data_IF_107656550886
#
_entry.id   IF_107656550886
#
_cell.length_a   1.000
_cell.length_b   1.000
_cell.length_c   1.000
_cell.angle_alpha   90.00
_cell.angle_beta   90.00
_cell.angle_gamma   90.00
#
_symmetry.space_group_name_H-M   'P 1'
#
loop_
_entity.id
_entity.type
_entity.pdbx_description
1 polymer ?
#
# COMPACT_ATOMS: atom_id res chain seq x y z
N UNK A 1 -8.68 -8.68 -8.94
CA UNK A 1 -7.82 -7.35 -9.82
C UNK A 1 -6.14 -8.08 -9.73
N UNK A 2 -6.14 -7.79 -11.01
CA UNK A 2 -4.71 -7.66 -12.07
C UNK A 2 -3.94 -6.82 -12.53
N UNK A 3 -2.37 -6.72 -12.21
CA UNK A 3 -1.73 -5.72 -12.39
C UNK A 3 -0.41 -6.25 -13.05
N UNK A 4 -0.33 -5.21 -13.84
CA UNK A 4 0.95 -6.07 -14.86
C UNK A 4 1.87 -5.02 -14.07
N UNK A 5 2.42 -5.07 -12.90
CA UNK A 5 3.67 -4.51 -12.25
C UNK A 5 4.96 -4.84 -13.04
N UNK A 6 5.71 -3.03 -12.86
CA UNK A 6 6.44 -2.64 -13.84
C UNK A 6 7.60 -1.53 -13.10
N UNK A 7 8.95 -1.88 -13.42
CA UNK A 7 9.50 -1.29 -12.43
C UNK A 7 9.54 0.57 -12.90
N UNK A 8 9.98 1.18 -11.67
CA UNK A 8 9.88 2.78 -11.89
C UNK A 8 10.44 3.10 -13.29
N UNK A 9 11.29 2.99 -13.82
CA UNK A 9 12.29 2.93 -14.78
C UNK A 9 12.00 2.13 -16.67
N UNK A 10 10.45 1.65 -16.30
CA UNK A 10 9.93 1.16 -17.34
C UNK A 10 8.40 1.41 -17.63
N UNK A 11 7.62 2.43 -16.30
CA UNK A 11 6.63 2.63 -16.38
C UNK A 11 6.85 3.86 -16.50
N UNK A 12 5.30 3.92 -17.78
CA UNK A 12 5.28 5.46 -18.21
C UNK A 12 4.22 6.13 -17.11
N UNK A 13 4.47 7.32 -16.60
CA UNK A 13 3.51 7.80 -15.85
C UNK A 13 3.14 9.39 -16.94
N UNK A 14 1.44 9.39 -16.39
CA UNK A 14 0.96 9.91 -16.59
C UNK A 14 1.55 11.32 -16.90
N UNK A 15 1.96 11.86 -15.85
CA UNK A 15 2.45 13.28 -15.40
C UNK A 15 3.19 13.20 -14.48
N UNK A 16 4.52 14.23 -14.63
CA UNK A 16 5.10 14.19 -13.00
C UNK A 16 4.17 14.43 -11.58
N UNK A 17 3.21 14.92 -11.42
CA UNK A 17 2.14 14.74 -10.30
C UNK A 17 2.13 13.64 -9.74
N UNK A 18 1.47 12.56 -10.74
CA UNK A 18 1.04 11.36 -9.98
C UNK A 18 2.84 10.57 -10.07
N UNK A 19 3.51 10.86 -10.89
CA UNK A 19 4.95 10.24 -10.44
C UNK A 19 5.33 10.63 -9.48
N UNK A 20 5.21 11.53 -8.66
CA UNK A 20 5.65 12.31 -7.07
C UNK A 20 4.93 11.07 -6.28
N UNK A 21 3.48 10.65 -6.15
CA UNK A 21 2.64 10.46 -5.38
C UNK A 21 3.20 9.21 -5.80
N UNK A 22 3.39 8.13 -6.78
CA UNK A 22 3.78 7.17 -7.03
C UNK A 22 4.99 6.35 -6.51
N UNK A 23 5.82 7.70 -6.42
CA UNK A 23 7.37 7.31 -5.91
C UNK A 23 7.71 8.17 -4.64
N UNK A 24 6.71 8.03 -3.95
CA UNK A 24 6.47 8.11 -1.97
C UNK A 24 7.11 6.97 -1.51
N UNK A 25 8.37 7.52 -0.91
CA UNK A 25 9.46 6.50 0.24
C UNK A 25 8.46 6.64 1.62
N UNK A 26 7.74 7.53 1.50
CA UNK A 26 8.27 7.89 3.04
C UNK A 26 5.87 7.14 3.28
N UNK A 27 5.31 7.39 4.04
CA UNK A 27 4.22 7.46 4.31
C UNK A 27 3.57 8.25 3.43
N UNK A 28 2.56 6.63 2.79
CA UNK A 28 1.84 7.07 1.90
C UNK A 28 0.17 7.69 2.66
N UNK A 29 0.10 7.10 3.90
CA UNK A 29 -1.23 7.99 4.68
C UNK A 29 -1.30 9.24 5.18
N UNK A 30 0.02 9.65 5.47
CA UNK A 30 1.10 10.61 6.00
C UNK A 30 0.76 11.95 4.96
N UNK A 31 1.32 11.63 3.48
CA UNK A 31 0.75 12.08 2.36
C UNK A 31 -0.71 12.64 1.97
N UNK A 32 -1.63 11.43 2.13
CA UNK A 32 -2.89 11.89 1.86
C UNK A 32 -3.81 12.88 3.25
N UNK A 33 -3.12 12.51 4.37
CA UNK A 33 -3.42 13.40 5.35
C UNK A 33 -3.67 15.10 5.36
N UNK A 34 -2.05 15.14 4.34
CA UNK A 34 -1.61 16.64 3.93
C UNK A 34 -3.60 16.83 3.09
N UNK A 35 -4.27 16.39 2.54
CA UNK A 35 -5.14 16.79 2.01
C UNK A 35 -6.48 16.40 1.84
N UNK A 36 -6.39 16.79 2.98
CA UNK A 36 -8.01 16.17 4.16
C UNK A 36 -8.43 17.05 5.68
N UNK A 37 -8.94 17.19 6.03
CA UNK A 37 -9.18 17.22 7.27
C UNK A 37 -8.98 16.10 8.24
N UNK A 38 -9.78 14.95 7.54
CA UNK A 38 -9.90 13.86 8.29
C UNK A 38 -9.25 12.83 7.72
N UNK A 39 -8.43 11.57 7.52
CA UNK A 39 -8.21 10.64 6.81
C UNK A 39 -8.82 9.67 7.96
N UNK A 40 -9.75 8.76 7.34
CA UNK A 40 -10.16 7.43 7.70
C UNK A 40 -9.95 6.27 7.21
N UNK A 41 -9.92 4.97 7.56
CA UNK A 41 -9.64 3.84 7.57
C UNK A 41 -11.13 2.47 7.30
N UNK A 42 -11.60 2.05 6.58
CA UNK A 42 -12.41 1.31 6.66
C UNK A 42 -11.54 -0.16 6.13
N UNK A 43 -11.82 -0.74 7.43
CA UNK A 43 -11.36 -2.01 7.67
C UNK A 43 -11.97 -3.57 6.83
N UNK A 44 -11.46 -3.72 5.52
CA UNK A 44 -12.18 -5.06 5.10
C UNK A 44 -11.72 -6.07 5.14
N UNK A 45 -10.87 -6.69 5.78
CA UNK A 45 -9.87 -7.62 5.87
C UNK A 45 -9.03 -7.44 6.59
N UNK A 46 -8.86 -8.61 7.79
CA UNK A 46 -7.40 -8.72 8.72
C UNK A 46 -7.56 -9.95 9.20
N UNK A 47 -7.39 -10.89 8.30
CA UNK A 47 -6.83 -12.38 8.77
C UNK A 47 -5.36 -12.75 8.41
N UNK A 48 -5.41 -14.34 9.16
CA UNK A 48 -4.22 -14.63 8.36
C UNK A 48 -4.24 -16.14 7.05
N UNK A 49 -3.93 -15.79 6.30
CA UNK A 49 -3.89 -16.60 4.79
C UNK A 49 -2.99 -17.58 4.93
N UNK A 50 -3.11 -18.56 4.29
CA UNK A 50 -2.28 -19.63 4.42
C UNK A 50 -1.44 -19.21 2.73
N UNK A 51 0.08 -19.58 3.00
CA UNK A 51 0.99 -19.70 1.98
C UNK A 51 0.56 -19.87 0.48
N UNK A 52 -0.20 -21.45 0.43
CA UNK A 52 -0.80 -21.59 -0.55
C UNK A 52 -2.03 -20.42 -1.30
N UNK A 53 -2.18 -19.15 -0.69
CA UNK A 53 -3.28 -18.53 -1.16
C UNK A 53 -2.43 -17.47 -1.70
N UNK A 54 -1.28 -17.17 -1.65
CA UNK A 54 -0.50 -16.41 -2.37
C UNK A 54 -0.09 -16.32 -3.58
N UNK A 55 0.20 -15.23 -4.73
CA UNK A 55 0.32 -15.19 -6.00
C UNK A 55 1.85 -15.59 -5.75
N UNK A 56 2.68 -16.39 -7.28
CA UNK A 56 3.45 -16.12 -7.38
C UNK A 56 4.28 -15.08 -7.17
N UNK A 57 4.37 -13.98 -7.40
CA UNK A 57 5.01 -12.89 -8.09
C UNK A 57 4.91 -12.52 -6.38
N UNK A 58 4.08 -12.54 -5.36
CA UNK A 58 3.91 -12.29 -4.00
C UNK A 58 4.65 -12.83 -3.07
N UNK A 59 4.74 -14.46 -3.30
CA UNK A 59 5.96 -15.57 -2.47
C UNK A 59 7.33 -15.20 -3.03
N UNK A 60 7.70 -14.07 -4.60
CA UNK A 60 9.16 -14.48 -4.50
C UNK A 60 9.64 -12.83 -3.41
N UNK A 61 8.74 -12.27 -3.18
CA UNK A 61 9.23 -10.70 -2.53
C UNK A 61 9.11 -11.36 -0.89
N UNK A 62 8.31 -12.25 -0.54
CA UNK A 62 8.07 -12.15 1.16
C UNK A 62 8.27 -13.67 1.22
N UNK A 63 8.62 -14.72 0.24
CA UNK A 63 8.67 -15.76 1.08
C UNK A 63 7.77 -16.88 1.17
N UNK A 64 7.98 -18.47 1.04
CA UNK A 64 6.52 -19.19 0.96
C UNK A 64 5.93 -19.32 2.46
N UNK A 65 5.16 -18.56 3.29
CA UNK A 65 4.74 -18.62 4.45
C UNK A 65 3.31 -18.14 4.48
N UNK A 66 2.76 -18.25 5.74
CA UNK A 66 1.48 -17.82 6.06
C UNK A 66 1.64 -16.25 6.78
N UNK A 67 0.58 -15.58 5.74
CA UNK A 67 0.60 -14.01 6.29
C UNK A 67 -0.78 -13.07 6.90
N UNK A 68 -0.35 -12.59 7.44
CA UNK A 68 -1.71 -11.58 7.91
C UNK A 68 -2.05 -10.82 6.41
N UNK A 69 -3.37 -11.26 6.66
CA UNK A 69 -3.84 -10.42 4.90
C UNK A 69 -4.62 -8.63 5.52
N UNK A 70 -4.30 -7.80 5.19
CA UNK A 70 -4.96 -6.58 5.67
C UNK A 70 -5.19 -5.82 4.53
N UNK A 71 -6.77 -5.74 4.27
CA UNK A 71 -7.24 -4.93 2.95
C UNK A 71 -8.28 -3.83 3.71
N UNK A 72 -7.87 -2.81 3.41
CA UNK A 72 -8.46 -1.24 3.80
C UNK A 72 -8.81 -0.50 2.44
N UNK A 73 -9.63 0.22 2.97
CA UNK A 73 -10.22 1.40 2.28
C UNK A 73 -9.57 3.07 3.15
N UNK A 74 -8.74 3.61 2.37
CA UNK A 74 -8.36 5.26 3.40
C UNK A 74 -9.19 5.68 2.67
N UNK A 75 -9.90 6.82 3.42
CA UNK A 75 -10.64 7.44 3.08
C UNK A 75 -10.51 9.33 3.22
N UNK A 76 -10.44 9.97 2.11
CA UNK A 76 -10.34 10.97 2.83
C UNK A 76 -10.99 12.42 2.75
N UNK A 77 -12.20 12.84 4.32
CA UNK A 77 -13.22 13.81 4.25
C UNK A 77 -14.48 12.51 3.69
N UNK A 78 -14.60 11.03 4.47
CA UNK A 78 -15.27 10.54 3.68
C UNK A 78 -15.81 10.03 2.47
N UNK A 79 -14.44 10.21 1.83
CA UNK A 79 -14.13 10.21 0.17
C UNK A 79 -13.38 8.70 -0.06
N UNK A 80 -13.73 7.63 -0.56
CA UNK A 80 -12.59 6.63 -0.82
C UNK A 80 -11.42 7.40 -1.59
N UNK A 81 -10.68 7.11 -1.29
CA UNK A 81 -8.84 7.72 -2.12
C UNK A 81 -8.32 5.99 -2.43
N UNK A 82 -7.91 5.24 -1.39
CA UNK A 82 -7.22 4.21 -1.76
C UNK A 82 -7.86 3.03 -1.34
N UNK A 83 -7.99 1.64 -2.14
CA UNK A 83 -7.76 0.47 -1.68
C UNK A 83 -6.30 0.15 -1.37
N UNK A 84 -6.06 -0.39 0.10
CA UNK A 84 -4.96 -0.85 0.37
C UNK A 84 -4.88 -2.68 0.78
N UNK A 85 -3.42 -3.36 0.11
CA UNK A 85 -3.54 -5.00 0.63
C UNK A 85 -2.15 -5.11 1.21
N UNK A 86 -2.19 -5.51 2.24
CA UNK A 86 -0.99 -5.46 3.15
C UNK A 86 -0.85 -6.78 3.55
N UNK A 87 0.60 -7.67 2.93
CA UNK A 87 0.17 -9.38 3.14
C UNK A 87 1.67 -8.76 4.18
N UNK A 88 1.53 -9.47 5.44
CA UNK A 88 2.52 -9.20 6.29
C UNK A 88 3.12 -10.99 6.93
N UNK A 89 4.13 -11.34 6.53
CA UNK A 89 4.91 -13.03 6.86
C UNK A 89 4.58 -12.72 8.47
N UNK A 90 4.43 -14.30 9.08
CA UNK A 90 3.73 -14.48 10.41
C UNK A 90 5.57 -14.25 11.14
N UNK A 91 6.97 -14.48 10.85
CA UNK A 91 8.06 -14.12 10.85
C UNK A 91 8.36 -12.60 11.46
N UNK A 92 7.37 -11.41 10.81
CA UNK A 92 7.30 -10.62 10.60
C UNK A 92 6.73 -9.58 11.66
N UNK A 93 5.19 -10.43 12.21
CA UNK A 93 4.60 -9.96 13.40
C UNK A 93 4.98 -10.36 14.57
N UNK A 94 6.32 -10.84 14.62
CA UNK A 94 7.21 -11.06 15.83
C UNK A 94 8.23 -10.37 16.07
N UNK A 95 8.32 -9.72 17.70
CA UNK A 95 9.38 -8.99 18.06
C UNK A 95 9.34 -7.27 17.15
N UNK A 96 8.11 -7.05 17.20
CA UNK A 96 8.05 -5.75 16.57
C UNK A 96 7.79 -4.87 17.73
N UNK A 97 7.63 -3.29 17.55
CA UNK A 97 7.52 -2.59 18.28
C UNK A 97 6.02 -2.11 18.47
N UNK A 98 5.02 -2.63 17.64
CA UNK A 98 3.84 -2.26 17.66
C UNK A 98 3.67 -3.71 17.34
N UNK A 99 2.17 -3.87 17.64
CA UNK A 99 1.48 -4.78 17.45
C UNK A 99 0.41 -4.54 15.75
N UNK A 100 1.28 -5.30 15.09
CA UNK A 100 0.76 -5.03 13.63
C UNK A 100 -0.34 -5.54 13.07
N UNK A 101 -0.81 -6.87 13.99
CA UNK A 101 -2.28 -7.83 14.04
C UNK A 101 -3.30 -7.00 14.62
N UNK A 102 -3.51 -6.19 15.22
CA UNK A 102 -3.88 -4.92 16.42
C UNK A 102 -4.04 -3.65 15.62
N UNK A 103 -3.75 -3.18 14.46
CA UNK A 103 -3.95 -2.10 13.79
C UNK A 103 -5.45 -1.22 13.45
N UNK A 104 -6.46 -2.00 13.49
CA UNK A 104 -7.93 -2.03 12.80
C UNK A 104 -8.25 -0.71 12.30
N UNK A 105 -8.81 0.25 13.10
CA UNK A 105 -8.47 1.19 11.96
C UNK A 105 -7.44 2.41 11.69
N UNK A 106 -6.56 2.00 12.49
CA UNK A 106 -5.23 2.81 12.33
C UNK A 106 -4.48 2.87 10.96
N UNK A 107 -4.36 3.55 10.04
CA UNK A 107 -3.83 3.64 9.28
C UNK A 107 -2.31 3.10 9.22
N UNK A 108 -1.80 1.47 8.56
CA UNK A 108 -0.71 1.05 9.06
C UNK A 108 0.29 1.46 8.63
N UNK A 109 0.58 2.37 7.43
CA UNK A 109 1.64 3.32 7.18
C UNK A 109 2.23 4.59 8.38
N UNK A 110 1.13 4.99 9.06
CA UNK A 110 1.20 5.79 10.19
C UNK A 110 2.11 5.02 10.95
N UNK A 111 1.55 3.90 11.45
CA UNK A 111 2.28 2.96 12.43
C UNK A 111 3.81 2.30 12.41
N UNK A 112 3.79 1.70 10.97
CA UNK A 112 5.31 1.20 10.17
C UNK A 112 6.15 2.79 10.25
N UNK A 113 6.00 3.97 9.78
CA UNK A 113 6.98 4.92 9.25
C UNK A 113 7.37 6.02 10.62
N UNK A 114 6.60 4.96 11.78
CA UNK A 114 6.75 5.94 12.90
C UNK A 114 8.02 4.83 13.78
N UNK A 115 8.22 3.90 13.46
CA UNK A 115 9.33 2.91 13.69
C UNK A 115 10.34 3.36 13.34
N UNK A 116 11.52 2.98 13.95
CA UNK A 116 12.84 3.67 13.60
C UNK A 116 14.05 2.88 12.73
N UNK A 117 13.55 1.91 12.35
CA UNK A 117 14.27 1.05 11.08
C UNK A 117 13.70 0.70 10.28
N UNK A 118 13.24 1.57 9.52
CA UNK A 118 11.77 1.50 7.39
C UNK A 118 12.43 1.75 6.77
N UNK A 119 13.05 0.58 5.91
CA UNK A 119 13.22 0.53 4.46
C UNK A 119 12.56 -0.10 3.07
N UNK A 120 12.41 0.67 1.80
CA UNK A 120 11.43 0.52 1.04
C UNK A 120 12.25 -0.24 -0.15
N UNK A 121 11.87 -0.82 -0.58
CA UNK A 121 12.63 -1.94 -1.83
C UNK A 121 11.61 -2.37 -2.86
N UNK A 122 12.06 -2.49 -3.92
CA UNK A 122 11.05 -3.41 -5.05
C UNK A 122 9.80 -2.83 -5.15
N UNK A 123 9.57 -1.04 -5.56
CA UNK A 123 8.98 -0.46 -5.81
C UNK A 123 8.95 -0.85 -7.22
N UNK A 124 6.97 -0.92 -7.36
CA UNK A 124 6.29 -1.29 -8.85
C UNK A 124 4.94 -0.34 -8.90
N UNK A 125 4.71 -0.27 -9.89
CA UNK A 125 3.58 0.69 -10.49
C UNK A 125 2.74 -0.58 -12.00
N UNK A 126 1.74 0.20 -11.98
CA UNK A 126 0.69 -0.46 -12.82
C UNK A 126 -0.21 0.05 -13.33
N UNK A 127 -0.94 0.00 -14.55
CA UNK A 127 -2.91 0.54 -14.15
C UNK A 127 -3.76 -0.96 -14.03
N UNK A 128 -4.25 -0.72 -13.50
CA UNK A 128 -5.48 -1.39 -13.43
C UNK A 128 -6.88 -0.81 -13.69
N UNK A 129 -7.29 -2.27 -14.77
CA UNK A 129 -8.71 -2.08 -15.63
C UNK A 129 -10.50 -2.17 -14.63
N UNK A 130 -10.89 -1.46 -14.37
CA UNK A 130 -12.32 -1.00 -13.55
C UNK A 130 -13.21 -0.52 -14.66
N UNK A 131 -14.82 -1.11 -14.05
CA UNK A 131 -15.55 -0.63 -14.74
C UNK A 131 -15.68 0.96 -14.89
N UNK A 132 -15.04 1.29 -14.11
CA UNK A 132 -15.15 3.18 -14.20
C UNK A 132 -14.25 3.99 -14.87
N UNK A 133 -13.33 3.09 -15.26
CA UNK A 133 -12.16 3.44 -15.95
C UNK A 133 -10.75 2.69 -15.58
N UNK A 134 -9.20 3.32 -16.32
CA UNK A 134 -8.18 2.80 -15.47
C UNK A 134 -7.84 3.26 -14.35
N UNK A 135 -7.17 3.13 -13.79
CA UNK A 135 -6.68 3.57 -12.49
C UNK A 135 -5.41 3.13 -11.95
N UNK A 136 -4.23 4.18 -11.32
CA UNK A 136 -3.34 3.34 -10.91
C UNK A 136 -2.99 2.83 -9.80
N UNK A 137 -2.08 2.27 -9.76
CA UNK A 137 -1.93 1.09 -8.64
C UNK A 137 0.25 1.18 -8.14
N UNK A 138 0.60 0.94 -7.01
CA UNK A 138 1.76 0.80 -7.04
C UNK A 138 1.86 -0.31 -5.39
N UNK A 139 2.85 -0.75 -5.59
CA UNK A 139 3.15 -2.08 -4.62
C UNK A 139 4.53 -2.02 -4.70
N UNK A 140 4.72 -2.34 -3.14
CA UNK A 140 6.78 -2.27 -2.74
C UNK A 140 6.51 -3.06 -1.12
N UNK A 141 7.77 -3.46 -1.05
CA UNK A 141 8.29 -4.16 -0.35
C UNK A 141 8.70 -3.17 1.01
N UNK A 142 8.36 -3.35 2.27
CA UNK A 142 8.83 -2.40 3.29
C UNK A 142 9.39 -3.63 4.30
N UNK A 143 10.51 -2.44 4.60
CA UNK A 143 11.44 -4.11 6.01
C UNK A 143 11.16 -2.72 7.12
N UNK A 144 10.73 -3.47 7.78
CA UNK A 144 10.30 -3.17 9.41
C UNK A 144 11.10 -4.12 10.23
N UNK A 145 12.63 -3.15 10.86
CA UNK A 145 12.83 -3.74 11.68
C UNK A 145 13.80 -5.25 11.41
N UNK A 146 14.31 -4.78 9.77
CA UNK A 146 14.66 -6.00 9.09
C UNK A 146 14.14 -7.12 8.63
N UNK A 147 12.45 -7.22 8.85
CA UNK A 147 11.69 -8.26 8.08
C UNK A 147 10.86 -7.50 7.26
N UNK A 148 10.03 -8.44 5.86
CA UNK A 148 9.16 -7.65 4.84
C UNK A 148 8.02 -7.62 5.28
N UNK A 149 7.13 -6.93 4.67
CA UNK A 149 6.13 -6.85 4.33
C UNK A 149 5.64 -6.65 3.12
N UNK A 150 4.85 -6.79 2.28
CA UNK A 150 4.39 -6.26 0.73
C UNK A 150 2.69 -5.22 1.37
N UNK A 151 3.08 -4.14 0.29
CA UNK A 151 2.02 -3.27 0.51
C UNK A 151 2.01 -3.13 -0.91
N UNK A 152 0.67 -3.00 -1.54
CA UNK A 152 -0.17 -2.90 -2.67
C UNK A 152 -1.39 -1.56 -2.26
N UNK A 153 -1.55 -0.96 -3.28
CA UNK A 153 -2.33 0.12 -3.13
C UNK A 153 -2.73 0.63 -4.69
N UNK A 154 -4.51 0.76 -4.94
CA UNK A 154 -5.08 0.95 -6.34
C UNK A 154 -5.70 2.32 -5.33
N UNK A 155 -5.24 3.46 -5.88
CA UNK A 155 -5.92 4.55 -6.11
C UNK A 155 -6.86 5.10 -7.00
N UNK A 156 -8.03 5.15 -6.26
CA UNK A 156 -9.54 5.05 -6.46
C UNK A 156 -9.93 6.47 -7.22
N UNK A 157 -10.64 6.68 -7.98
CA UNK A 157 -11.12 7.40 -9.12
C UNK A 157 -10.92 8.97 -8.00
N UNK A 158 -11.40 9.17 -6.97
CA UNK A 158 -10.98 10.60 -5.83
C UNK A 158 -9.90 10.86 -5.44
N UNK A 159 -9.29 9.82 -5.25
CA UNK A 159 -7.69 9.96 -5.14
C UNK A 159 -6.85 11.15 -5.65
N UNK A 160 -6.22 11.77 -4.41
CA UNK A 160 -5.45 13.05 -4.74
C UNK A 160 -4.78 12.95 -5.74
N UNK A 161 -4.27 12.02 -6.14
CA UNK A 161 -3.23 11.14 -7.61
C UNK A 161 -3.46 11.87 -8.76
N UNK A 162 -5.02 11.98 -8.68
CA UNK A 162 -5.57 12.56 -10.29
C UNK A 162 -5.85 14.15 -10.38
N UNK A 163 -5.36 14.06 -8.93
CA UNK A 163 -5.70 15.93 -9.22
C UNK A 163 -4.68 16.37 -10.15
N UNK A 164 -4.71 17.38 -10.90
CA UNK A 164 -4.53 18.59 -11.60
C UNK A 164 -3.63 19.43 -10.94
N UNK A 165 -2.25 19.66 -11.13
CA UNK A 165 -1.46 20.84 -10.63
C UNK A 165 -2.66 22.28 -10.84
N UNK A 166 -3.05 22.82 -10.07
CA UNK A 166 -3.40 24.22 -10.42
C UNK A 166 -2.65 25.13 -10.37
N UNK A 167 -2.44 25.57 -12.47
CA UNK A 167 -1.47 26.67 -12.23
C UNK A 167 -1.76 27.73 -11.63
#
# INVERSE_FOLDING_TARGET
MEVEWQKPEDFAFPNEFAQHWLEEQGSLSRRLKQHCQELTVELLHNQIVTAQTLRADESLLLSDQDCLLREVILCGDNTDWVIGRTLIPRTTLVDQQYDLAQQGDIPLGLTVFSADNVERDALQMGWVDLPQGRFLARRSRLWMNHKPMLVAELFLPNSPVYAKEKV
#
